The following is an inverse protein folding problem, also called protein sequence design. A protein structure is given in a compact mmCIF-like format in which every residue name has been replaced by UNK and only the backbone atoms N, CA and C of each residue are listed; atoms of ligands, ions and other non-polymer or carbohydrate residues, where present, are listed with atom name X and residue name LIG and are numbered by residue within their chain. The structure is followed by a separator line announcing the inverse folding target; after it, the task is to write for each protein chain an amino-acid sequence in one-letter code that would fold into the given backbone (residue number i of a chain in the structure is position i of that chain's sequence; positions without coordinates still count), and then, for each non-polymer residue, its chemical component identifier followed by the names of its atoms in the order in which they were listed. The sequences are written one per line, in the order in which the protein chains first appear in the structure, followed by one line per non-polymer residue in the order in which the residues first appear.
data_IF_406005150958
#
_entry.id   IF_406005150958
#
_cell.length_a   1.000
_cell.length_b   1.000
_cell.length_c   1.000
_cell.angle_alpha   90.00
_cell.angle_beta   90.00
_cell.angle_gamma   90.00
#
_symmetry.space_group_name_H-M   'P 1'
#
loop_
_entity.id
_entity.type
_entity.pdbx_description
1 polymer ?
#
# COMPACT_ATOMS: atom_id res chain seq x y z
N UNK A 1 1.73 -4.84 -25.28
CA UNK A 1 2.02 -4.48 -24.23
C UNK A 1 2.82 -2.84 -25.12
N UNK A 2 2.48 -1.73 -24.35
CA UNK A 2 2.72 -0.35 -25.22
C UNK A 2 4.19 0.00 -25.29
N UNK A 3 5.34 -0.31 -24.68
CA UNK A 3 7.02 0.04 -24.81
C UNK A 3 7.75 -1.07 -25.52
N UNK A 4 7.15 -2.65 -25.85
CA UNK A 4 7.36 -3.66 -26.03
C UNK A 4 8.16 -4.17 -24.86
N UNK A 5 7.41 -4.31 -23.20
CA UNK A 5 8.22 -4.88 -22.70
C UNK A 5 6.99 -6.17 -22.20
N UNK A 6 7.69 -7.21 -21.98
CA UNK A 6 6.63 -8.19 -21.28
C UNK A 6 6.67 -8.30 -19.92
N UNK A 7 5.31 -8.53 -19.59
CA UNK A 7 4.84 -8.53 -18.20
C UNK A 7 4.74 -9.72 -17.92
N UNK A 8 5.48 -10.30 -16.76
CA UNK A 8 4.44 -11.60 -16.20
C UNK A 8 3.60 -11.29 -15.21
N UNK A 9 2.56 -11.46 -14.38
CA UNK A 9 1.93 -11.56 -12.98
C UNK A 9 1.89 -13.04 -11.94
N UNK A 10 2.79 -12.92 -11.53
CA UNK A 10 2.77 -13.66 -10.23
C UNK A 10 2.21 -13.22 -9.27
N UNK A 11 1.59 -14.18 -8.11
CA UNK A 11 1.49 -14.42 -6.70
C UNK A 11 2.79 -14.42 -5.82
N UNK A 12 3.15 -12.92 -5.57
CA UNK A 12 4.66 -13.22 -4.45
C UNK A 12 4.84 -13.61 -3.31
N UNK A 13 3.69 -14.07 -2.95
CA UNK A 13 3.65 -15.28 -1.98
C UNK A 13 3.99 -16.83 -2.17
N UNK A 14 3.52 -17.25 -3.43
CA UNK A 14 4.25 -18.31 -4.17
C UNK A 14 5.99 -18.51 -4.67
N UNK A 15 6.69 -18.06 -3.63
CA UNK A 15 8.10 -18.57 -4.33
C UNK A 15 8.33 -19.39 -4.88
N UNK A 16 7.85 -20.15 -5.59
CA UNK A 16 8.01 -21.24 -6.35
C UNK A 16 7.58 -20.63 -7.71
N UNK A 17 6.63 -20.28 -7.87
CA UNK A 17 5.85 -19.60 -8.82
C UNK A 17 6.72 -18.06 -9.36
N UNK A 18 7.32 -17.63 -8.57
CA UNK A 18 8.15 -16.13 -8.76
C UNK A 18 9.77 -16.77 -9.01
N UNK A 19 10.01 -17.76 -8.45
CA UNK A 19 11.12 -18.39 -9.23
C UNK A 19 11.15 -18.82 -10.62
N UNK A 20 10.16 -20.08 -11.05
CA UNK A 20 9.71 -20.40 -12.44
C UNK A 20 9.98 -19.23 -13.35
N UNK A 21 9.15 -18.50 -12.92
CA UNK A 21 8.75 -17.08 -13.75
C UNK A 21 10.41 -16.62 -14.02
N UNK A 22 11.22 -16.09 -13.19
CA UNK A 22 12.48 -15.81 -13.23
C UNK A 22 13.49 -17.15 -14.28
N UNK A 23 12.99 -18.33 -13.87
CA UNK A 23 14.08 -19.36 -15.19
C UNK A 23 13.12 -18.90 -16.42
N UNK A 24 12.10 -19.13 -16.93
CA UNK A 24 11.01 -19.22 -17.95
C UNK A 24 12.13 -18.50 -18.68
N UNK A 25 11.98 -16.94 -18.63
CA UNK A 25 12.52 -15.92 -19.80
C UNK A 25 13.98 -15.08 -19.23
N UNK A 26 14.99 -14.45 -19.68
CA UNK A 26 15.58 -13.12 -19.30
C UNK A 26 14.88 -12.51 -18.43
N UNK A 27 14.69 -12.59 -17.41
CA UNK A 27 13.89 -11.57 -16.31
C UNK A 27 14.86 -10.95 -16.36
N UNK A 28 14.62 -9.15 -16.53
CA UNK A 28 14.99 -7.86 -16.36
C UNK A 28 14.99 -7.54 -14.77
N UNK A 29 13.79 -7.77 -14.81
CA UNK A 29 13.52 -6.78 -13.19
C UNK A 29 12.78 -7.36 -12.33
N UNK A 30 12.66 -7.94 -11.48
CA UNK A 30 11.63 -8.23 -10.39
C UNK A 30 11.15 -7.17 -9.83
N UNK A 31 9.59 -7.33 -9.65
CA UNK A 31 9.06 -5.85 -9.13
C UNK A 31 8.00 -6.32 -8.41
N UNK A 32 7.74 -5.62 -7.04
CA UNK A 32 6.79 -6.12 -6.20
C UNK A 32 6.05 -4.49 -5.09
N UNK A 33 5.20 -5.09 -4.26
CA UNK A 33 5.31 -4.17 -3.14
C UNK A 33 5.54 -4.84 -2.08
N UNK A 34 6.24 -3.94 -0.82
CA UNK A 34 6.58 -4.30 0.40
C UNK A 34 5.06 -4.83 0.88
N UNK A 35 4.27 -3.67 0.62
CA UNK A 35 2.56 -4.25 1.46
C UNK A 35 1.87 -3.85 0.42
N UNK A 36 0.67 -5.04 -0.83
CA UNK A 36 0.21 -4.88 -1.41
C UNK A 36 -1.68 -3.94 -0.98
N UNK A 37 -1.14 -3.16 -2.43
CA UNK A 37 -2.88 -2.59 -2.55
C UNK A 37 -3.93 -3.14 -3.05
N UNK A 38 -4.72 -3.93 -2.56
CA UNK A 38 -5.48 -3.29 -1.11
C UNK A 38 -5.54 -4.49 0.04
N UNK A 39 -4.71 -5.39 -0.39
CA UNK A 39 -5.11 -6.61 0.31
C UNK A 39 -4.40 -6.65 1.59
N UNK A 40 -3.15 -5.74 1.32
CA UNK A 40 -2.27 -5.64 2.57
C UNK A 40 -1.81 -7.00 2.53
N UNK A 41 -1.47 -7.35 1.74
CA UNK A 41 -0.33 -9.02 2.05
C UNK A 41 1.01 -8.40 2.02
N UNK A 42 2.11 -9.03 2.67
CA UNK A 42 3.29 -8.88 2.73
C UNK A 42 4.34 -9.77 1.95
N UNK A 43 5.33 -8.95 1.53
CA UNK A 43 6.12 -9.79 0.37
C UNK A 43 7.24 -9.89 1.39
N UNK A 44 7.88 -11.34 1.13
CA UNK A 44 8.98 -11.90 1.71
C UNK A 44 10.34 -11.40 0.90
N UNK A 45 10.68 -10.21 1.86
CA UNK A 45 11.69 -8.98 0.93
C UNK A 45 13.27 -9.68 0.94
N UNK A 46 13.66 -10.50 1.81
CA UNK A 46 15.35 -11.30 1.82
C UNK A 46 14.59 -12.24 0.30
N UNK A 47 13.93 -13.05 0.44
CA UNK A 47 13.63 -14.37 -0.13
C UNK A 47 13.12 -13.87 -2.11
N UNK A 48 12.58 -12.89 -1.66
CA UNK A 48 12.44 -12.39 -3.24
C UNK A 48 13.82 -11.67 -3.64
N UNK A 49 14.34 -10.69 -3.11
CA UNK A 49 16.10 -10.12 -3.26
C UNK A 49 16.72 -11.57 -3.37
N UNK A 50 16.79 -12.50 -2.73
CA UNK A 50 17.76 -13.71 -3.17
C UNK A 50 17.49 -14.23 -4.39
N UNK A 51 16.35 -14.19 -4.47
CA UNK A 51 16.09 -14.83 -5.92
C UNK A 51 15.96 -13.73 -7.47
N UNK A 52 16.02 -12.66 -7.11
CA UNK A 52 16.02 -12.08 -7.77
C UNK A 52 17.84 -11.66 -8.30
N UNK A 53 18.44 -11.65 -7.25
CA UNK A 53 19.77 -11.82 -7.65
C UNK A 53 20.57 -13.15 -8.12
N UNK A 54 19.88 -14.69 -7.54
CA UNK A 54 20.09 -15.53 -8.25
C UNK A 54 20.22 -15.99 -9.90
N UNK A 55 19.02 -14.99 -10.74
CA UNK A 55 18.51 -14.98 -11.82
C UNK A 55 19.05 -13.98 -12.60
N UNK A 56 19.70 -12.93 -11.95
CA UNK A 56 20.52 -11.85 -12.27
C UNK A 56 19.51 -10.89 -12.85
N UNK A 57 18.34 -10.67 -12.63
CA UNK A 57 17.13 -9.77 -12.46
C UNK A 57 17.71 -8.39 -11.63
N UNK A 58 17.15 -7.11 -11.69
CA UNK A 58 17.16 -6.07 -10.76
C UNK A 58 16.13 -6.13 -10.41
N UNK A 59 15.96 -5.90 -8.58
CA UNK A 59 15.27 -6.16 -7.93
C UNK A 59 14.91 -4.71 -7.40
N UNK A 60 13.40 -4.19 -7.24
CA UNK A 60 12.83 -3.06 -7.04
C UNK A 60 11.24 -3.45 -6.29
N UNK A 61 11.60 -2.27 -5.74
CA UNK A 61 10.16 -2.66 -4.74
C UNK A 61 9.39 -1.77 -4.37
N UNK A 62 7.92 -1.61 -4.61
CA UNK A 62 7.25 -0.30 -3.91
C UNK A 62 6.98 -0.40 -2.49
N UNK A 63 7.84 0.51 -1.61
CA UNK A 63 7.38 0.49 -0.41
C UNK A 63 6.94 1.93 0.46
N UNK A 64 5.54 2.23 -0.79
CA UNK A 64 4.88 3.07 -0.36
C UNK A 64 4.41 2.95 0.76
N UNK A 65 3.68 1.69 1.15
CA UNK A 65 2.84 1.98 2.21
C UNK A 65 3.65 1.38 3.59
N UNK A 66 4.46 1.15 3.86
CA UNK A 66 5.54 0.81 4.65
C UNK A 66 6.02 2.13 5.22
N UNK A 67 6.30 2.72 4.05
CA UNK A 67 7.48 3.98 4.35
C UNK A 67 8.83 4.20 4.83
N UNK A 68 10.03 4.66 4.51
CA UNK A 68 11.33 3.99 5.62
C UNK A 68 11.15 4.09 7.16
N UNK A 69 9.95 4.20 7.35
CA UNK A 69 9.84 4.29 8.73
C UNK A 69 9.58 2.84 9.69
N UNK A 70 8.62 2.30 8.76
CA UNK A 70 8.36 0.92 8.76
C UNK A 70 9.57 -0.38 8.28
N UNK A 71 9.97 0.17 7.23
CA UNK A 71 10.84 -0.78 6.09
C UNK A 71 11.79 -0.46 5.65
N UNK A 72 12.76 -0.49 5.44
CA UNK A 72 14.04 -0.30 4.93
C UNK A 72 14.39 -1.58 3.77
N UNK A 73 13.51 -1.62 2.24
CA UNK A 73 14.04 -2.49 1.64
C UNK A 73 15.37 -3.14 0.90
N UNK A 74 16.62 -2.19 0.92
CA UNK A 74 17.64 -1.93 0.42
C UNK A 74 18.58 -2.76 1.75
N UNK A 75 18.11 -2.84 2.84
CA UNK A 75 18.63 -3.63 3.98
C UNK A 75 18.50 -5.28 3.79
N UNK A 76 16.85 -5.43 3.34
CA UNK A 76 16.45 -6.48 2.96
C UNK A 76 17.28 -7.60 1.59
N UNK A 77 17.81 -6.30 0.83
CA UNK A 77 18.79 -7.21 -0.22
C UNK A 77 18.57 -6.50 -1.83
N UNK A 78 17.50 -5.55 -1.80
CA UNK A 78 16.76 -5.08 -2.65
C UNK A 78 17.81 -4.20 -3.80
N UNK A 79 17.49 -3.86 -4.69
CA UNK A 79 18.70 -3.15 -5.68
C UNK A 79 17.82 -1.44 -5.63
N UNK A 80 16.42 -1.20 -5.49
CA UNK A 80 16.04 -0.14 -5.41
C UNK A 80 14.79 -0.04 -5.31
N UNK A 81 14.26 0.79 -4.33
CA UNK A 81 13.29 0.87 -3.21
C UNK A 81 12.29 2.32 -4.36
N UNK A 82 11.15 2.27 -4.42
CA UNK A 82 10.17 3.62 -5.42
C UNK A 82 9.12 3.73 -3.58
N UNK A 83 9.08 5.41 -3.78
CA UNK A 83 7.90 6.02 -2.65
C UNK A 83 7.19 6.28 -3.53
N UNK A 84 5.68 6.78 -3.73
CA UNK A 84 5.14 7.81 -3.72
C UNK A 84 5.07 8.45 -3.06
N UNK A 85 6.07 9.97 -3.42
CA UNK A 85 6.07 11.51 -2.73
C UNK A 85 4.48 12.04 -2.44
N UNK A 86 3.63 11.39 -3.50
CA UNK A 86 2.55 12.07 -2.98
C UNK A 86 1.58 11.33 -1.62
N UNK A 87 2.10 10.15 -1.12
CA UNK A 87 1.34 9.89 -0.41
C UNK A 87 1.94 9.87 1.03
N UNK A 88 2.66 8.99 1.95
CA UNK A 88 2.49 9.72 3.42
C UNK A 88 3.91 10.01 3.67
N UNK A 89 5.15 10.06 2.84
CA UNK A 89 6.40 11.37 3.00
C UNK A 89 5.74 12.52 2.83
N UNK A 90 4.97 13.02 1.27
CA UNK A 90 4.58 13.87 2.19
C UNK A 90 3.63 14.20 2.89
N UNK A 91 2.43 13.75 2.78
CA UNK A 91 1.40 13.26 3.84
C UNK A 91 0.42 14.48 3.31
N UNK A 92 0.27 15.80 3.01
CA UNK A 92 -0.55 17.27 2.98
C UNK A 92 -1.31 16.83 1.43
N UNK A 93 -1.23 15.95 0.68
CA UNK A 93 -2.48 15.67 -0.51
C UNK A 93 -1.98 17.19 -1.28
N UNK A 94 -1.07 17.96 -1.52
CA UNK A 94 -1.43 19.39 -2.25
C UNK A 94 0.11 18.93 -3.06
N UNK A 95 0.86 17.65 -3.20
CA UNK A 95 1.48 17.53 -4.80
C UNK A 95 1.72 16.21 -5.45
N UNK A 96 1.91 16.40 -6.39
CA UNK A 96 2.19 14.46 -7.19
C UNK A 96 3.79 13.98 -7.50
N UNK A 97 4.30 13.11 -7.38
CA UNK A 97 5.89 12.77 -7.39
C UNK A 97 6.07 11.70 -6.41
N UNK A 98 7.27 11.37 -7.15
CA UNK A 98 8.13 9.67 -6.38
C UNK A 98 9.42 9.86 -6.63
N UNK A 99 9.82 8.98 -5.63
CA UNK A 99 11.34 9.20 -5.57
C UNK A 99 11.97 7.80 -5.59
N UNK A 100 13.20 7.42 -5.95
CA UNK A 100 13.91 6.16 -6.12
C UNK A 100 14.96 6.80 -5.30
N UNK A 101 15.74 5.21 -4.35
CA UNK A 101 16.68 5.02 -3.89
C UNK A 101 17.06 3.95 -4.17
N UNK A 102 18.39 3.81 -3.81
CA UNK A 102 19.15 2.26 -3.80
C UNK A 102 20.41 2.17 -4.41
N UNK A 103 21.28 1.52 -4.87
CA UNK A 103 22.53 1.32 -5.76
C UNK A 103 22.77 2.14 -6.55
N UNK A 104 24.07 3.08 -6.68
CA UNK A 104 24.65 3.88 -6.71
C UNK A 104 24.80 4.12 -8.49
N UNK A 105 25.44 2.53 -8.62
CA UNK A 105 25.39 1.96 -10.16
C UNK A 105 24.09 2.02 -11.23
N UNK A 106 23.01 1.63 -10.49
CA UNK A 106 21.31 1.83 -10.88
C UNK A 106 21.08 3.24 -11.24
N UNK A 107 21.05 3.83 -9.85
CA UNK A 107 20.74 5.20 -9.42
C UNK A 107 21.09 5.95 -10.77
N UNK A 108 22.86 5.88 -11.10
CA UNK A 108 23.34 6.94 -12.27
C UNK A 108 22.81 6.64 -13.53
N UNK A 109 22.15 5.57 -13.70
CA UNK A 109 21.05 5.37 -15.12
C UNK A 109 20.21 5.70 -14.96
N UNK A 110 19.87 5.86 -14.50
CA UNK A 110 18.03 6.56 -13.45
C UNK A 110 18.24 8.02 -14.23
N UNK A 111 19.75 8.48 -13.50
CA UNK A 111 19.38 10.08 -13.41
C UNK A 111 19.85 10.33 -15.07
N UNK A 112 20.55 9.86 -15.74
CA UNK A 112 21.01 10.08 -16.91
C UNK A 112 19.61 9.77 -17.84
N UNK A 113 19.13 9.18 -17.87
CA UNK A 113 17.40 8.73 -18.73
C UNK A 113 16.64 10.28 -17.69
N UNK A 114 16.46 10.57 -16.38
CA UNK A 114 15.76 11.63 -16.09
C UNK A 114 15.99 13.17 -16.74
N UNK A 115 17.39 13.48 -16.78
CA UNK A 115 18.28 14.52 -17.44
C UNK A 115 17.55 14.67 -18.89
N UNK A 116 17.28 13.65 -19.76
CA UNK A 116 17.57 13.55 -21.03
C UNK A 116 15.96 13.36 -21.51
N UNK A 117 15.50 13.21 -20.98
CA UNK A 117 13.78 12.75 -21.26
C UNK A 117 12.54 13.52 -20.13
N UNK A 118 13.15 14.62 -19.12
CA UNK A 118 12.45 14.93 -18.12
C UNK A 118 11.76 14.23 -17.31
N UNK A 119 10.58 14.44 -16.67
CA UNK A 119 10.09 14.36 -15.77
C UNK A 119 11.04 14.64 -14.20
N UNK A 120 11.71 15.32 -14.49
CA UNK A 120 12.02 16.12 -12.75
C UNK A 120 10.75 16.89 -11.78
N UNK A 121 11.18 16.71 -10.84
CA UNK A 121 10.23 17.32 -9.86
C UNK A 121 10.29 18.77 -10.26
N UNK A 122 9.53 19.60 -10.18
CA UNK A 122 9.40 21.23 -9.99
C UNK A 122 10.35 21.68 -8.70
N UNK A 123 10.89 22.57 -8.28
CA UNK A 123 11.49 22.98 -7.17
C UNK A 123 10.60 23.47 -6.20
N UNK A 124 9.49 24.15 -6.57
CA UNK A 124 8.37 24.51 -5.40
C UNK A 124 7.51 23.30 -4.96
N UNK A 125 7.32 21.46 -5.52
CA UNK A 125 6.63 20.81 -5.10
C UNK A 125 8.12 19.73 -4.35
N UNK A 126 9.03 20.06 -4.60
CA UNK A 126 10.64 19.23 -3.97
C UNK A 126 10.59 19.97 -2.75
N UNK A 127 10.45 21.68 -2.08
CA UNK A 127 10.39 22.23 -1.55
C UNK A 127 9.18 21.65 -0.25
N UNK A 128 7.82 21.54 -0.53
CA UNK A 128 6.73 20.88 0.10
C UNK A 128 6.96 19.62 0.31
N UNK A 129 7.91 18.51 -0.28
CA UNK A 129 8.05 17.03 0.35
C UNK A 129 9.27 17.50 1.35
N UNK A 130 10.21 17.96 1.19
CA UNK A 130 11.06 18.30 2.43
C UNK A 130 10.67 18.77 3.38
N UNK A 131 9.20 19.88 3.09
CA UNK A 131 8.65 20.20 4.64
C UNK A 131 7.83 19.22 4.93
N UNK A 132 7.37 18.08 4.08
CA UNK A 132 6.41 16.82 4.86
C UNK A 132 7.33 16.06 5.43
N UNK A 133 8.33 15.67 4.93
CA UNK A 133 9.36 14.78 5.46
C UNK A 133 9.93 15.11 7.37
N UNK A 134 10.28 16.57 7.15
CA UNK A 134 9.87 16.72 8.78
C UNK A 134 9.39 16.60 10.02
N UNK A 135 8.14 16.37 9.53
CA UNK A 135 6.65 15.33 10.07
C UNK A 135 6.71 13.97 9.81
N UNK A 136 7.08 13.12 8.74
CA UNK A 136 6.63 12.00 8.33
C UNK A 136 6.59 10.82 9.69
N UNK A 137 7.54 11.04 10.58
CA UNK A 137 7.80 10.15 11.53
C UNK A 137 6.31 10.31 12.90
N UNK A 138 6.20 11.44 13.56
CA UNK A 138 4.94 11.41 13.89
C UNK A 138 3.71 11.52 13.20
N UNK A 139 3.46 12.12 12.19
CA UNK A 139 2.47 11.56 11.21
C UNK A 139 1.79 10.32 11.32
N UNK A 140 3.38 9.40 11.03
CA UNK A 140 2.94 7.87 10.63
C UNK A 140 2.55 6.85 12.10
N UNK A 141 3.17 7.33 13.24
CA UNK A 141 3.15 6.68 14.50
C UNK A 141 1.89 7.00 14.65
N UNK A 142 1.34 8.20 14.87
CA UNK A 142 0.51 8.23 15.38
C UNK A 142 -0.84 8.10 13.92
N UNK A 143 -0.88 7.82 13.20
CA UNK A 143 -1.89 7.12 12.31
C UNK A 143 -1.68 5.97 12.61
N UNK A 144 -0.95 5.33 12.53
CA UNK A 144 -0.03 3.83 12.71
C UNK A 144 -1.17 3.00 14.03
N UNK A 145 -0.92 4.06 15.45
CA UNK A 145 -1.72 3.39 16.55
C UNK A 145 -3.19 3.83 16.10
N UNK A 146 -3.62 5.01 15.46
CA UNK A 146 -5.07 4.91 15.53
C UNK A 146 -5.86 3.78 14.54
N UNK A 147 -4.93 3.24 13.60
CA UNK A 147 -5.18 2.43 12.56
C UNK A 147 -5.27 0.48 13.35
N UNK A 148 -4.02 0.78 14.73
CA UNK A 148 -3.99 -0.98 15.13
C UNK A 148 -5.30 -0.70 15.82
N UNK A 149 -6.00 0.54 16.97
CA UNK A 149 -7.35 0.46 17.28
C UNK A 149 -8.28 0.09 17.13
N UNK A 150 -8.73 0.88 15.51
CA UNK A 150 -9.74 0.83 15.25
C UNK A 150 -10.03 -0.90 14.23
N UNK A 151 -8.47 -1.25 13.39
CA UNK A 151 -8.59 -2.61 13.29
C UNK A 151 -9.47 -3.81 13.95
N UNK A 152 -8.51 -3.47 15.11
CA UNK A 152 -8.97 -4.37 16.48
C UNK A 152 -10.53 -4.50 16.78
N UNK A 153 -10.91 -2.48 17.08
CA UNK A 153 -12.22 -2.50 17.23
C UNK A 153 -13.65 -3.54 16.00
N UNK A 154 -13.14 -3.00 14.91
CA UNK A 154 -13.86 -3.18 13.40
C UNK A 154 -13.86 -5.10 13.61
N UNK A 155 -12.57 -5.70 14.22
CA UNK A 155 -12.72 -7.01 14.22
C UNK A 155 -13.63 -7.88 14.52
N UNK A 156 -14.10 -7.07 15.73
CA UNK A 156 -15.07 -7.66 16.82
C UNK A 156 -16.36 -7.27 16.09
N UNK A 157 -16.66 -6.34 15.44
CA UNK A 157 -17.84 -5.80 15.14
C UNK A 157 -19.03 -6.58 14.09
N UNK A 158 -20.06 -6.84 14.64
CA UNK A 158 -21.26 -7.49 14.23
C UNK A 158 -21.47 -7.30 12.59
N UNK A 159 -21.01 -6.24 12.04
CA UNK A 159 -21.48 -5.62 10.62
C UNK A 159 -20.44 -6.33 9.85
N UNK A 160 -19.45 -6.54 10.11
CA UNK A 160 -17.77 -6.81 9.48
C UNK A 160 -17.77 -8.20 9.24
N UNK A 161 -17.39 -8.73 8.42
CA UNK A 161 -17.14 -10.06 7.49
C UNK A 161 -15.64 -10.25 7.92
N UNK A 162 -14.56 -9.68 7.68
CA UNK A 162 -13.37 -9.77 7.61
C UNK A 162 -12.61 -7.95 7.98
N UNK A 163 -11.36 -8.50 8.37
CA UNK A 163 -10.55 -6.96 9.08
C UNK A 163 -9.01 -7.84 8.14
N UNK A 164 -8.50 -6.96 7.16
CA UNK A 164 -7.28 -7.28 7.18
C UNK A 164 -6.26 -6.12 7.32
N UNK A 165 -5.38 -6.28 8.46
CA UNK A 165 -4.62 -5.47 8.70
C UNK A 165 -2.76 -5.92 9.43
N UNK A 166 -2.17 -5.67 8.90
CA UNK A 166 -1.23 -6.58 8.98
C UNK A 166 -0.60 -6.40 11.16
N UNK A 167 -1.06 -6.01 11.58
CA UNK A 167 -1.17 -6.28 12.83
C UNK A 167 -1.95 -7.23 13.73
N UNK A 168 -2.93 -7.25 13.09
CA UNK A 168 -4.00 -8.40 13.84
C UNK A 168 -3.44 -9.72 13.40
N UNK A 169 -3.92 -10.69 14.66
CA UNK A 169 -3.24 -12.43 14.63
C UNK A 169 -3.93 -13.19 13.26
N UNK A 170 -5.29 -12.89 13.49
CA UNK A 170 -5.76 -13.23 12.06
C UNK A 170 -5.65 -13.00 10.68
N UNK A 171 -4.62 -11.96 10.76
CA UNK A 171 -3.53 -11.81 9.57
C UNK A 171 -3.23 -12.79 9.03
N UNK A 172 -3.33 -13.32 7.64
CA UNK A 172 -2.45 -14.28 7.03
C UNK A 172 -1.06 -14.17 7.33
N UNK A 173 -0.29 -12.85 6.91
CA UNK A 173 1.25 -12.96 6.96
C UNK A 173 1.83 -12.67 8.14
N UNK A 174 1.01 -12.65 9.49
CA UNK A 174 0.98 -11.77 10.47
C UNK A 174 2.21 -12.05 11.04
N UNK A 175 2.85 -13.14 10.87
CA UNK A 175 4.17 -13.22 11.48
C UNK A 175 5.12 -13.02 10.82
N UNK A 176 5.09 -12.90 9.42
CA UNK A 176 5.91 -12.44 8.17
C UNK A 176 5.91 -10.71 8.41
N UNK A 177 5.12 -10.45 8.80
CA UNK A 177 4.75 -8.77 9.05
C UNK A 177 6.05 -8.28 10.05
N UNK A 178 5.95 -9.17 11.08
CA UNK A 178 6.87 -8.78 12.21
C UNK A 178 8.44 -9.24 11.89
N UNK A 179 8.72 -9.53 11.11
CA UNK A 179 9.88 -9.87 10.38
C UNK A 179 10.32 -8.95 9.20
N UNK A 180 9.74 -8.74 8.94
CA UNK A 180 9.69 -7.04 7.22
C UNK A 180 9.68 -6.32 7.85
N UNK A 181 8.52 -5.74 8.68
CA UNK A 181 7.86 -4.53 9.31
C UNK A 181 8.19 -4.19 10.57
N UNK A 182 8.68 -2.57 10.74
CA UNK A 182 9.10 -2.32 12.48
C UNK A 182 7.52 -2.28 13.15
N UNK A 183 6.08 -1.80 12.21
CA UNK A 183 5.15 -1.06 12.09
C UNK A 183 4.15 -1.68 11.40
N UNK A 184 2.99 -1.94 11.54
CA UNK A 184 1.88 -2.60 11.02
C UNK A 184 0.94 -1.42 10.01
N UNK A 185 1.88 -0.43 10.06
CA UNK A 185 1.28 0.87 8.84
C UNK A 185 -0.31 1.37 9.58
N UNK A 186 -0.84 2.62 8.59
CA UNK A 186 -1.59 2.71 8.51
C UNK A 186 -2.88 3.08 7.67
N UNK A 187 -2.88 1.66 7.02
CA UNK A 187 -3.63 1.19 6.09
C UNK A 187 -4.61 0.30 6.81
N UNK A 188 -5.80 0.36 6.86
CA UNK A 188 -6.73 -0.74 7.06
C UNK A 188 -7.82 -0.76 6.05
N UNK A 189 -7.93 -2.63 5.37
CA UNK A 189 -9.13 -3.01 4.62
C UNK A 189 -9.51 -3.89 5.37
N UNK A 190 -11.43 -3.67 5.14
CA UNK A 190 -11.99 -4.46 5.96
C UNK A 190 -12.98 -5.05 4.61
N UNK A 191 -14.17 -6.21 5.03
CA UNK A 191 -15.18 -6.48 4.53
C UNK A 191 -16.02 -6.18 4.92
N UNK A 192 -17.59 -5.43 4.73
CA UNK A 192 -18.99 -5.34 4.68
C UNK A 192 -19.79 -6.03 5.23
N UNK A 193 -19.91 -6.42 5.94
CA UNK A 193 -21.40 -8.15 5.82
C UNK A 193 -22.64 -7.26 4.74
N UNK A 194 -23.14 -7.82 3.46
CA UNK A 194 -24.19 -7.52 2.54
C UNK A 194 -23.58 -6.69 1.40
N UNK A 195 -22.36 -6.82 1.43
CA UNK A 195 -21.70 -6.47 -0.22
C UNK A 195 -21.39 -5.14 -0.28
N UNK A 196 -21.55 -4.88 -1.54
CA UNK A 196 -20.95 -3.79 -1.94
C UNK A 196 -22.19 -2.88 -1.92
N UNK A 197 -23.35 -3.08 -2.09
CA UNK A 197 -24.42 -1.91 -1.64
C UNK A 197 -24.40 -1.17 -0.20
N UNK A 198 -24.60 -2.53 0.92
CA UNK A 198 -24.49 -2.11 1.94
C UNK A 198 -23.20 -1.24 2.61
N UNK A 199 -21.49 -1.84 1.54
CA UNK A 199 -20.67 -0.51 2.07
C UNK A 199 -20.52 0.67 1.48
N UNK A 200 -21.64 0.57 0.04
CA UNK A 200 -21.67 2.13 -0.49
C UNK A 200 -22.38 2.85 0.92
N UNK A 201 -23.86 1.91 1.54
CA UNK A 201 -24.51 2.81 2.30
C UNK A 201 -23.74 3.46 3.30
N UNK A 202 -22.45 2.54 3.65
CA UNK A 202 -21.30 2.73 4.71
C UNK A 202 -20.97 4.14 4.60
N UNK A 203 -20.25 3.92 3.68
CA UNK A 203 -18.91 4.93 2.74
C UNK A 203 -20.25 6.57 2.83
N UNK A 204 -21.35 6.70 1.97
CA UNK A 204 -22.35 7.45 2.09
C UNK A 204 -22.89 7.96 3.42
N UNK A 205 -22.67 7.42 4.69
CA UNK A 205 -22.88 7.54 6.05
C UNK A 205 -22.06 8.17 6.98
N UNK A 206 -20.50 8.40 6.38
CA UNK A 206 -19.35 8.63 6.87
C UNK A 206 -19.48 10.01 7.07
N UNK A 207 -18.71 10.66 7.92
CA UNK A 207 -19.25 12.46 8.17
C UNK A 207 -17.39 12.85 8.56
N UNK A 208 -16.79 11.85 9.14
CA UNK A 208 -15.77 12.50 9.25
C UNK A 208 -14.57 12.18 8.57
N UNK A 209 -14.50 10.87 8.16
CA UNK A 209 -13.14 10.32 7.17
C UNK A 209 -14.37 10.47 5.03
N UNK A 210 -13.38 11.37 4.99
CA UNK A 210 -13.45 11.67 3.38
C UNK A 210 -13.40 10.15 2.21
N UNK A 211 -14.36 10.24 1.18
CA UNK A 211 -13.92 8.85 0.14
C UNK A 211 -13.53 9.88 -0.96
N UNK A 212 -12.19 9.14 -0.92
CA UNK A 212 -11.16 9.59 -2.05
C UNK A 212 -10.20 8.57 -2.42
N UNK A 213 -9.88 8.40 -3.47
CA UNK A 213 -9.01 7.33 -3.76
C UNK A 213 -7.66 7.48 -3.37
N UNK A 214 -6.82 8.29 -3.07
CA UNK A 214 -5.48 8.46 -2.88
C UNK A 214 -5.02 8.03 -1.37
N UNK A 215 -4.45 8.28 -0.49
CA UNK A 215 -4.18 7.57 1.07
C UNK A 215 -2.52 8.34 1.52
N UNK A 216 -2.99 7.83 2.63
CA UNK A 216 -1.50 8.67 3.53
C UNK A 216 -0.93 10.45 3.33
N UNK A 217 -2.37 10.61 3.58
CA UNK A 217 -2.61 12.08 4.24
C UNK A 217 -2.74 12.11 5.37
N UNK A 218 -2.96 13.79 5.54
CA UNK A 218 -3.17 13.78 7.43
C UNK A 218 -4.21 13.73 7.11
N UNK A 219 -5.60 13.27 6.56
CA UNK A 219 -6.98 13.56 6.69
C UNK A 219 -7.07 11.74 6.64
N UNK A 220 -8.40 11.47 7.23
CA UNK A 220 -8.90 9.83 7.13
C UNK A 220 -9.63 9.63 5.87
N UNK A 221 -9.27 9.00 4.69
CA UNK A 221 -9.48 8.63 3.65
C UNK A 221 -10.10 7.29 3.34
N UNK A 222 -11.73 7.10 2.48
CA UNK A 222 -12.70 5.71 2.39
C UNK A 222 -12.44 5.70 1.11
N UNK A 223 -12.26 4.43 0.77
CA UNK A 223 -12.65 4.18 -0.71
C UNK A 223 -13.04 2.53 -0.47
N UNK A 224 -14.45 1.98 -1.78
CA UNK A 224 -14.26 0.86 -2.27
C UNK A 224 -13.62 0.52 -3.63
N UNK A 225 -12.31 -0.27 -3.62
CA UNK A 225 -11.77 -0.45 -4.62
C UNK A 225 -12.66 -0.26 -6.15
N UNK A 226 -13.64 -1.73 -6.22
CA UNK A 226 -14.77 -1.71 -7.38
C UNK A 226 -15.14 -0.55 -7.78
N UNK A 227 -15.79 0.34 -6.92
CA UNK A 227 -15.98 1.49 -7.69
C UNK A 227 -14.75 2.72 -8.24
N UNK A 228 -13.69 2.00 -7.43
CA UNK A 228 -12.47 3.39 -8.13
C UNK A 228 -11.39 2.64 -9.03
N UNK A 229 -10.22 1.92 -8.52
CA UNK A 229 -8.93 1.50 -9.07
C UNK A 229 -9.22 0.20 -9.75
N UNK A 230 -10.11 -0.48 -9.33
CA UNK A 230 -10.34 -1.74 -10.40
C UNK A 230 -12.07 -1.73 -10.68
N UNK A 231 -12.53 -0.60 -10.90
CA UNK A 231 -13.68 -0.36 -11.47
C UNK A 231 -13.81 -0.90 -12.98
N UNK A 232 -12.54 -1.17 -13.90
CA UNK A 232 -12.77 -1.91 -15.23
C UNK A 232 -12.72 -3.28 -14.93
N UNK A 233 -12.68 -3.98 -13.30
CA UNK A 233 -12.96 -5.62 -13.45
C UNK A 233 -14.01 -6.15 -13.27
N UNK A 234 -14.40 -7.70 -13.87
CA UNK A 234 -15.77 -8.14 -13.33
C UNK A 234 -15.59 -8.27 -12.22
N UNK A 235 -16.89 -8.60 -11.55
CA UNK A 235 -17.15 -9.07 -10.49
C UNK A 235 -16.25 -10.41 -9.89
N UNK A 236 -16.51 -11.22 -10.65
CA UNK A 236 -15.81 -12.60 -11.01
C UNK A 236 -13.88 -12.60 -10.61
N UNK A 237 -13.93 -11.68 -11.42
CA UNK A 237 -12.37 -11.12 -11.49
C UNK A 237 -11.97 -10.84 -10.31
N UNK A 238 -12.39 -9.61 -9.57
CA UNK A 238 -11.98 -9.22 -8.37
C UNK A 238 -12.17 -10.14 -7.18
N UNK A 239 -13.18 -11.31 -7.22
CA UNK A 239 -13.71 -12.35 -6.35
C UNK A 239 -12.19 -12.91 -6.32
N UNK A 240 -12.11 -13.28 -7.27
CA UNK A 240 -10.55 -14.53 -7.81
C UNK A 240 -9.43 -13.80 -7.16
N UNK A 241 -9.13 -12.21 -7.39
CA UNK A 241 -8.20 -11.74 -6.61
C UNK A 241 -7.91 -11.25 -5.22
N UNK A 242 -8.96 -12.25 -4.90
CA UNK A 242 -9.14 -11.78 -3.30
C UNK A 242 -10.02 -10.45 -2.58
N UNK A 243 -10.44 -9.50 -3.99
CA UNK A 243 -11.11 -8.61 -3.42
C UNK A 243 -12.77 -8.71 -3.49
N UNK A 244 -13.47 -9.36 -2.12
CA UNK A 244 -14.53 -9.37 -1.76
C UNK A 244 -15.78 -8.65 -2.07
N UNK A 245 -16.96 -8.72 -2.23
CA UNK A 245 -17.99 -7.97 -2.41
C UNK A 245 -17.66 -7.31 -1.09
N UNK A 246 -18.00 -5.30 -1.13
CA UNK A 246 -18.00 -4.90 0.50
C UNK A 246 -17.32 -4.75 0.82
N UNK A 247 -16.09 -4.91 -0.08
CA UNK A 247 -14.53 -4.68 0.50
C UNK A 247 -14.43 -2.93 0.42
N UNK A 248 -13.63 -2.78 1.61
CA UNK A 248 -13.23 -1.04 1.76
C UNK A 248 -11.89 -1.03 1.82
N UNK A 249 -11.53 -0.11 1.45
CA UNK A 249 -10.03 0.40 1.75
C UNK A 249 -9.81 1.42 2.71
N UNK A 250 -9.38 1.87 3.71
CA UNK A 250 -9.53 3.10 4.39
C UNK A 250 -7.85 3.63 5.46
N UNK A 251 -7.61 4.36 4.80
CA UNK A 251 -6.27 5.11 4.68
C UNK A 251 -6.51 6.11 5.89
N UNK A 252 -6.18 5.39 7.16
CA UNK A 252 -6.13 6.05 8.61
C UNK A 252 -4.88 7.51 8.79
N UNK A 253 -6.04 8.72 9.20
CA UNK A 253 -5.18 10.06 9.26
C UNK A 253 -4.81 10.39 10.52
N UNK A 254 -4.86 11.77 10.90
CA UNK A 254 -4.12 12.08 12.32
C UNK A 254 -5.69 12.27 13.37
N UNK A 255 -6.84 12.39 12.62
CA UNK A 255 -7.81 12.19 13.64
C UNK A 255 -8.35 11.56 15.04
N UNK A 256 -8.67 11.69 16.19
CA UNK A 256 -9.11 11.34 17.02
C UNK A 256 -9.52 10.03 16.65
N UNK A 257 -9.08 8.84 17.41
CA UNK A 257 -9.57 7.52 17.43
C UNK A 257 -11.18 7.36 17.63
N UNK A 258 -11.60 7.91 19.34
CA UNK A 258 -13.26 8.07 19.39
C UNK A 258 -13.72 8.97 18.52
N UNK A 259 -13.58 9.61 17.91
CA UNK A 259 -14.09 10.19 16.57
C UNK A 259 -14.25 9.62 15.38
N UNK A 260 -13.35 8.70 15.06
CA UNK A 260 -13.22 7.69 14.12
C UNK A 260 -14.37 6.66 14.17
N UNK A 261 -13.95 6.41 15.57
CA UNK A 261 -15.05 5.11 15.86
C UNK A 261 -16.26 5.44 15.89
N UNK A 262 -16.85 6.41 16.35
CA UNK A 262 -18.02 7.15 16.49
C UNK A 262 -18.33 6.89 15.32
N UNK A 263 -17.71 7.89 14.13
CA UNK A 263 -18.09 7.93 12.86
C UNK A 263 -18.43 6.15 12.49
N UNK A 264 -17.76 5.52 12.63
CA UNK A 264 -17.91 4.24 11.55
C UNK A 264 -18.99 3.64 12.99
N UNK A 265 -19.14 3.53 13.86
CA UNK A 265 -20.09 3.19 15.03
C UNK A 265 -21.51 3.38 13.97
N UNK A 266 -21.37 4.93 13.74
CA UNK A 266 -22.92 5.62 13.68
C UNK A 266 -23.22 4.97 11.89
N UNK A 267 -22.33 4.68 11.11
CA UNK A 267 -22.18 4.09 9.66
C UNK A 267 -22.92 3.17 9.30
N UNK A 268 -22.50 2.11 10.35
CA UNK A 268 -22.18 0.82 10.34
C UNK A 268 -23.80 0.11 10.87
N UNK A 269 -24.28 1.33 11.82
CA UNK A 269 -25.26 0.90 12.62
C UNK A 269 -26.67 1.62 11.45
N UNK A 270 -26.44 2.34 10.02
CA UNK A 270 -27.39 2.66 9.53
C UNK A 270 -27.37 1.46 8.19
N UNK A 271 -26.51 0.22 8.34
CA UNK A 271 -27.04 -1.00 7.90
C UNK A 271 -28.00 -2.27 8.38
#
# INVERSE_FOLDING_TARGET
IRFGIDVHYVDVRDLDAVENALKEKETKVLYCETVTNPLLEISDLPELAALANKHGAVSIVDSTFATPISCNPIEHGFDLVIHSLTKMLNGHSDLLGGTVAGKTKVIDKIWEKLRNFGGSMDPHQASLVERGMKTLQIRYERSTETAAKLANWLESHSKIKKVIYPGLKSHDDYELSKKILSDSGNMVSFVVKGGDDEGRKMLNSMNVASQAISLGGVESLISMPYATTHASWTQEARVAAGIDLGFVRFSTGLEDFDDLKNDFDQALSSL
#
